data_IF_665072860478
#
_entry.id   IF_665072860478
#
_cell.length_a   1.000
_cell.length_b   1.000
_cell.length_c   1.000
_cell.angle_alpha   90.00
_cell.angle_beta   90.00
_cell.angle_gamma   90.00
#
_symmetry.space_group_name_H-M   'P 1'
#
loop_
_entity.id
_entity.type
_entity.pdbx_description
1 polymer ?
#
# COMPACT_ATOMS: atom_id res chain seq x y z
N UNK A 1 -33.57 19.40 71.28
CA UNK A 1 -33.07 20.63 70.64
C UNK A 1 -34.29 20.50 69.48
N UNK A 2 -35.32 21.22 69.21
CA UNK A 2 -36.21 21.81 68.87
C UNK A 2 -35.63 22.35 67.61
N UNK A 3 -36.28 21.48 65.90
CA UNK A 3 -35.92 21.99 64.73
C UNK A 3 -37.14 22.48 64.02
N UNK A 4 -37.22 23.60 63.23
CA UNK A 4 -38.55 23.96 62.26
C UNK A 4 -38.54 22.54 61.19
N UNK A 5 -38.23 21.44 61.36
CA UNK A 5 -38.64 20.33 60.67
C UNK A 5 -39.54 19.71 61.29
N UNK A 6 -39.87 20.15 62.73
CA UNK A 6 -40.64 19.31 63.87
C UNK A 6 -41.96 20.19 63.93
N UNK A 7 -41.90 21.13 63.18
CA UNK A 7 -43.55 22.57 62.95
C UNK A 7 -44.45 21.17 62.37
N UNK A 8 -45.40 21.76 62.06
CA UNK A 8 -46.58 21.12 61.86
C UNK A 8 -47.28 22.08 60.79
N UNK A 9 -48.28 21.50 59.91
CA UNK A 9 -48.95 22.74 59.35
C UNK A 9 -50.12 23.15 60.02
N UNK A 10 -50.31 22.18 60.74
CA UNK A 10 -51.68 22.48 61.80
C UNK A 10 -50.97 23.27 62.90
N UNK A 11 -52.04 24.25 63.11
CA UNK A 11 -51.26 25.96 63.94
C UNK A 11 -51.08 25.61 65.67
N UNK A 12 -52.00 24.93 66.31
CA UNK A 12 -52.30 24.59 67.23
C UNK A 12 -51.17 23.44 67.52
N UNK A 13 -50.36 22.47 66.98
CA UNK A 13 -49.95 21.80 67.23
C UNK A 13 -48.47 22.22 67.33
N UNK A 14 -48.07 23.45 66.92
CA UNK A 14 -46.78 24.03 66.90
C UNK A 14 -46.18 24.67 68.10
N UNK A 15 -47.54 25.01 69.39
CA UNK A 15 -46.87 25.62 70.76
C UNK A 15 -46.40 24.94 71.29
N UNK A 16 -46.00 23.67 71.26
CA UNK A 16 -44.64 22.73 72.28
C UNK A 16 -43.85 22.35 71.48
N UNK A 17 -44.13 22.63 70.03
CA UNK A 17 -43.08 22.53 68.81
C UNK A 17 -41.59 22.66 69.28
N UNK A 18 -41.39 23.74 69.54
CA UNK A 18 -40.21 24.66 70.18
C UNK A 18 -40.37 25.02 71.41
N UNK A 19 -39.57 24.60 72.90
CA UNK A 19 -39.60 24.55 74.51
C UNK A 19 -39.20 26.79 74.01
N UNK A 20 -38.80 27.19 73.36
CA UNK A 20 -37.81 28.52 73.83
C UNK A 20 -39.40 29.64 72.85
N UNK A 21 -40.09 28.99 72.37
CA UNK A 21 -41.67 29.69 71.38
C UNK A 21 -42.79 28.97 72.37
N UNK A 22 -43.69 30.00 73.00
CA UNK A 22 -45.06 29.93 73.62
C UNK A 22 -46.02 30.74 72.95
N UNK A 23 -46.87 29.86 71.95
CA UNK A 23 -47.91 30.93 71.31
C UNK A 23 -48.94 30.47 72.09
N UNK A 24 -49.55 31.03 73.22
CA UNK A 24 -50.52 31.00 74.33
C UNK A 24 -51.72 32.32 73.99
N UNK A 25 -52.80 32.09 73.68
CA UNK A 25 -53.61 33.28 74.06
C UNK A 25 -53.62 34.06 75.44
N UNK A 26 -53.90 35.48 75.21
CA UNK A 26 -53.67 36.23 76.38
C UNK A 26 -52.32 36.52 76.92
N UNK A 27 -51.75 36.54 76.28
CA UNK A 27 -49.70 37.05 76.75
C UNK A 27 -49.66 37.79 77.17
N UNK A 28 -48.47 38.15 78.23
CA UNK A 28 -48.21 39.52 78.68
C UNK A 28 -47.01 40.06 76.81
N UNK A 29 -47.46 40.97 76.97
CA UNK A 29 -47.06 41.78 75.70
C UNK A 29 -45.03 41.42 75.63
N UNK A 30 -44.63 41.23 76.46
CA UNK A 30 -43.04 41.15 76.60
C UNK A 30 -42.62 39.50 76.19
N UNK A 31 -43.96 38.17 76.59
CA UNK A 31 -43.71 37.33 76.11
C UNK A 31 -43.81 36.97 74.52
N UNK A 32 -44.65 37.42 74.25
CA UNK A 32 -45.11 37.51 72.68
C UNK A 32 -44.18 38.22 71.92
N UNK A 33 -43.19 39.33 72.27
CA UNK A 33 -41.94 39.75 71.96
C UNK A 33 -40.90 38.62 72.06
N UNK A 34 -40.59 37.83 73.11
CA UNK A 34 -39.41 36.81 73.03
C UNK A 34 -39.74 36.02 72.35
N UNK A 35 -40.87 35.53 71.81
CA UNK A 35 -41.09 34.13 70.88
C UNK A 35 -41.47 34.74 69.71
N UNK A 36 -41.58 36.10 69.46
CA UNK A 36 -40.95 36.59 68.01
C UNK A 36 -39.64 36.72 67.73
N UNK A 37 -39.03 36.92 68.65
CA UNK A 37 -37.33 36.79 68.38
C UNK A 37 -36.75 35.49 67.93
N UNK A 38 -37.35 34.50 68.89
CA UNK A 38 -37.14 33.19 68.71
C UNK A 38 -37.48 32.49 67.41
N UNK A 39 -38.46 32.95 67.23
CA UNK A 39 -39.45 32.81 65.42
C UNK A 39 -38.36 33.00 64.25
N UNK A 40 -38.27 34.76 64.77
CA UNK A 40 -37.06 34.90 63.15
C UNK A 40 -35.27 34.11 63.45
N UNK A 41 -35.37 34.04 64.90
CA UNK A 41 -33.76 33.05 64.75
C UNK A 41 -34.09 31.89 64.26
N UNK A 42 -35.42 31.06 64.28
CA UNK A 42 -35.23 30.01 63.40
C UNK A 42 -35.48 29.95 62.17
N UNK A 43 -36.04 31.16 61.78
CA UNK A 43 -36.13 31.40 60.08
C UNK A 43 -34.92 31.59 59.55
N UNK A 44 -33.72 32.25 60.70
CA UNK A 44 -32.89 32.36 60.01
C UNK A 44 -31.72 31.41 59.22
N UNK A 45 -32.38 30.16 60.67
CA UNK A 45 -31.49 29.20 60.33
C UNK A 45 -32.11 28.51 59.32
N UNK A 46 -33.25 28.18 59.43
CA UNK A 46 -33.81 27.75 58.17
C UNK A 46 -33.15 28.29 56.82
N UNK A 47 -33.07 29.48 56.94
CA UNK A 47 -32.60 30.36 55.37
C UNK A 47 -30.88 29.56 54.90
N UNK A 48 -30.57 29.63 55.98
CA UNK A 48 -28.99 29.07 56.35
C UNK A 48 -28.93 27.89 55.60
N UNK A 49 -29.76 27.65 56.13
CA UNK A 49 -29.95 25.60 55.74
C UNK A 49 -30.85 25.29 54.57
N UNK A 50 -30.95 26.10 54.03
CA UNK A 50 -31.63 25.58 52.70
C UNK A 50 -30.94 26.34 51.64
N UNK A 51 -29.27 26.77 51.62
CA UNK A 51 -28.52 26.71 51.31
C UNK A 51 -28.25 27.81 49.85
N UNK A 52 -29.46 28.91 50.06
CA UNK A 52 -29.83 30.23 49.33
C UNK A 52 -28.37 30.75 49.44
N UNK A 53 -27.36 30.57 49.22
CA UNK A 53 -26.21 30.88 48.79
C UNK A 53 -25.98 31.91 47.65
N UNK A 54 -25.88 33.04 47.43
CA UNK A 54 -26.23 33.98 46.81
C UNK A 54 -24.99 33.99 45.96
N UNK A 55 -24.65 33.31 44.66
CA UNK A 55 -23.64 33.31 43.72
C UNK A 55 -22.55 34.57 43.42
N UNK A 56 -21.65 34.88 44.50
CA UNK A 56 -20.79 35.66 43.70
C UNK A 56 -19.48 34.93 43.51
N UNK A 57 -19.44 34.77 41.79
CA UNK A 57 -17.82 33.99 41.15
C UNK A 57 -17.89 32.89 40.71
N UNK A 58 -16.97 33.29 39.30
CA UNK A 58 -16.45 32.73 38.30
C UNK A 58 -15.76 31.46 38.32
N UNK A 59 -16.60 30.39 37.97
CA UNK A 59 -15.92 29.29 37.43
C UNK A 59 -14.97 28.46 38.22
N UNK A 60 -15.82 27.71 38.72
CA UNK A 60 -15.64 26.49 39.26
C UNK A 60 -16.73 25.84 39.68
N UNK A 61 -17.22 24.68 39.04
CA UNK A 61 -18.85 24.33 39.18
C UNK A 61 -18.42 23.07 40.44
N UNK A 62 -18.87 23.24 41.62
CA UNK A 62 -19.62 22.24 42.30
C UNK A 62 -20.50 23.07 43.34
N UNK A 63 -21.55 22.73 43.24
CA UNK A 63 -22.87 23.12 43.64
C UNK A 63 -23.03 21.67 44.65
N UNK A 64 -22.75 22.32 45.92
CA UNK A 64 -23.49 20.79 46.90
C UNK A 64 -24.66 21.41 46.89
N UNK A 65 -25.17 19.97 46.38
CA UNK A 65 -27.01 20.14 47.34
C UNK A 65 -27.62 19.06 45.58
N UNK A 66 -26.88 18.79 44.74
CA UNK A 66 -27.23 18.24 43.38
C UNK A 66 -27.13 16.91 43.78
N UNK A 67 -28.89 16.25 43.80
CA UNK A 67 -29.50 14.53 43.63
C UNK A 67 -28.89 13.88 42.79
N UNK A 68 -28.44 12.45 43.50
CA UNK A 68 -27.85 11.42 42.76
C UNK A 68 -28.22 11.09 41.61
N UNK A 69 -29.34 11.52 41.19
CA UNK A 69 -30.26 11.57 39.56
C UNK A 69 -29.35 12.42 38.42
N UNK A 70 -28.52 13.20 39.36
CA UNK A 70 -28.18 14.31 38.03
C UNK A 70 -26.33 13.63 37.69
N UNK A 71 -25.56 12.57 38.01
CA UNK A 71 -24.44 12.52 38.29
C UNK A 71 -24.06 11.85 36.85
N UNK A 72 -24.37 12.40 35.35
CA UNK A 72 -23.27 12.26 34.90
C UNK A 72 -22.35 13.27 34.69
N UNK A 73 -21.62 12.97 36.14
CA UNK A 73 -20.45 13.66 36.13
C UNK A 73 -19.77 14.42 35.34
N UNK A 74 -18.80 15.05 34.87
CA UNK A 74 -17.96 15.14 33.80
C UNK A 74 -16.64 14.29 34.03
N UNK A 75 -16.36 13.89 35.32
CA UNK A 75 -15.92 12.45 34.56
C UNK A 75 -16.07 11.16 34.31
N UNK A 76 -17.50 11.04 34.73
CA UNK A 76 -18.00 9.94 33.58
C UNK A 76 -18.32 9.93 32.46
N UNK A 77 -18.58 11.40 31.59
CA UNK A 77 -18.46 11.56 30.24
C UNK A 77 -17.20 11.14 30.07
N UNK A 78 -16.12 11.77 30.48
CA UNK A 78 -14.55 11.82 29.76
C UNK A 78 -14.16 10.22 29.93
N UNK A 79 -14.53 9.33 31.15
CA UNK A 79 -14.21 8.00 30.97
C UNK A 79 -15.22 7.53 30.08
N UNK A 80 -16.50 7.44 30.10
CA UNK A 80 -17.29 6.96 28.59
C UNK A 80 -17.01 7.26 27.44
N UNK A 81 -16.59 8.36 27.28
CA UNK A 81 -15.73 9.42 26.37
C UNK A 81 -14.37 8.32 25.43
N UNK A 82 -13.51 8.35 26.57
CA UNK A 82 -12.12 7.26 26.65
C UNK A 82 -12.70 6.22 26.35
N UNK A 83 -13.48 5.32 26.99
CA UNK A 83 -13.79 3.77 27.07
C UNK A 83 -14.40 3.68 25.54
N UNK A 84 -15.33 4.30 24.93
CA UNK A 84 -16.17 4.38 24.01
C UNK A 84 -14.64 4.25 22.91
N UNK A 85 -14.08 5.54 22.54
CA UNK A 85 -12.86 5.59 21.71
C UNK A 85 -11.56 4.61 21.73
N UNK A 86 -11.40 4.20 22.94
CA UNK A 86 -10.85 2.74 23.24
C UNK A 86 -10.74 1.76 22.93
N UNK A 87 -12.11 1.48 23.17
CA UNK A 87 -12.69 0.12 22.80
C UNK A 87 -12.57 -0.15 21.66
N UNK A 88 -13.54 0.73 20.81
CA UNK A 88 -14.43 0.75 19.51
C UNK A 88 -13.87 1.38 18.41
N UNK A 89 -12.53 2.34 18.50
CA UNK A 89 -12.46 3.55 17.41
C UNK A 89 -10.43 3.01 17.42
N UNK A 90 -10.20 3.28 18.44
CA UNK A 90 -8.37 3.32 19.12
C UNK A 90 -8.26 2.59 20.14
N UNK A 91 -7.93 1.41 19.50
CA UNK A 91 -7.45 0.70 20.33
C UNK A 91 -5.96 0.74 21.01
N UNK A 92 -5.15 1.27 22.00
CA UNK A 92 -4.25 1.30 22.41
C UNK A 92 -4.02 -0.36 23.40
N UNK A 93 -4.02 -1.07 22.47
CA UNK A 93 -3.16 -2.91 22.85
C UNK A 93 -2.11 -2.54 22.56
N UNK A 94 -1.03 -2.33 23.46
CA UNK A 94 0.24 -2.94 23.83
C UNK A 94 1.03 -2.14 25.04
N UNK A 95 2.67 -2.36 25.09
CA UNK A 95 3.37 -1.55 25.66
C UNK A 95 3.62 -0.30 25.22
N UNK A 96 3.85 0.24 25.59
CA UNK A 96 4.47 1.95 24.91
C UNK A 96 5.96 1.96 23.80
N UNK A 97 6.12 0.57 23.72
CA UNK A 97 7.05 0.11 22.57
C UNK A 97 6.38 -0.52 21.19
N UNK A 98 4.90 -0.26 21.12
CA UNK A 98 4.04 -1.17 20.40
C UNK A 98 3.46 -0.36 19.03
N UNK A 99 4.09 -0.66 18.00
CA UNK A 99 4.05 0.55 16.81
C UNK A 99 2.39 0.20 16.31
N UNK A 100 1.07 -0.47 17.37
CA UNK A 100 -0.36 0.17 16.78
C UNK A 100 -0.65 1.14 17.14
N UNK A 101 -0.02 2.39 16.66
CA UNK A 101 -0.62 3.92 16.53
C UNK A 101 -1.01 4.38 15.60
N UNK A 102 -2.16 4.42 15.19
CA UNK A 102 -2.63 5.17 13.61
C UNK A 102 -2.52 6.40 14.31
N UNK A 103 -1.10 6.91 13.87
CA UNK A 103 -0.06 8.26 13.82
C UNK A 103 -0.93 8.85 12.33
N UNK A 104 -1.41 10.04 12.64
CA UNK A 104 -2.02 11.02 11.57
C UNK A 104 -0.68 12.17 11.74
N UNK A 105 0.53 11.63 12.05
CA UNK A 105 1.71 12.69 12.22
C UNK A 105 2.17 12.85 10.49
N UNK A 106 1.92 14.13 10.57
CA UNK A 106 2.14 14.96 9.10
C UNK A 106 4.24 14.55 9.13
N UNK A 107 4.18 13.59 7.62
CA UNK A 107 5.25 13.87 7.14
C UNK A 107 5.98 12.58 7.26
N UNK A 108 5.46 11.46 7.75
CA UNK A 108 6.00 10.36 7.10
C UNK A 108 6.03 9.24 7.41
N UNK A 109 5.52 8.22 6.32
CA UNK A 109 5.19 6.53 5.82
C UNK A 109 4.44 5.92 7.47
N UNK A 110 3.05 5.68 6.50
CA UNK A 110 1.78 4.70 7.09
C UNK A 110 2.13 3.54 6.83
N UNK A 111 2.22 2.83 7.86
CA UNK A 111 2.34 1.42 7.91
C UNK A 111 1.09 0.64 8.48
N UNK A 112 0.18 0.00 8.15
CA UNK A 112 -0.51 -1.22 7.84
C UNK A 112 -0.15 -2.16 8.66
N UNK A 113 -0.12 -2.70 9.84
CA UNK A 113 -0.40 -3.82 10.22
C UNK A 113 -1.40 -4.47 10.84
N UNK A 114 -1.45 -5.89 10.38
CA UNK A 114 -2.59 -6.21 10.74
C UNK A 114 -2.18 -7.59 11.44
N UNK A 115 -2.47 -7.79 12.46
CA UNK A 115 -2.28 -8.51 13.98
C UNK A 115 -2.69 -10.01 13.44
N UNK A 116 -1.71 -10.65 12.08
CA UNK A 116 -1.05 -12.11 12.78
C UNK A 116 -0.18 -12.68 11.46
N UNK A 117 1.06 -12.86 11.64
CA UNK A 117 2.32 -13.28 11.19
C UNK A 117 2.28 -12.95 9.66
N UNK A 118 1.46 -12.18 9.11
CA UNK A 118 2.09 -11.92 7.66
C UNK A 118 1.76 -10.92 7.28
N UNK A 119 1.87 -9.99 5.81
CA UNK A 119 2.14 -9.19 5.37
C UNK A 119 1.44 -7.31 5.82
N UNK A 120 2.78 -7.02 5.87
CA UNK A 120 2.54 -4.73 5.75
C UNK A 120 2.89 -4.62 4.28
N UNK A 121 2.02 -4.08 3.73
CA UNK A 121 2.34 -3.13 2.67
C UNK A 121 3.06 -1.95 3.13
N UNK A 122 3.58 -1.54 2.64
CA UNK A 122 4.90 -0.33 3.36
C UNK A 122 5.58 0.53 2.30
N UNK A 123 4.16 1.93 1.57
CA UNK A 123 4.46 2.85 0.83
C UNK A 123 6.00 3.48 1.72
N UNK A 124 7.56 3.06 1.05
CA UNK A 124 8.41 4.08 1.47
C UNK A 124 8.29 5.18 0.84
N UNK A 125 8.63 6.74 0.71
CA UNK A 125 8.99 7.97 0.93
C UNK A 125 9.48 7.82 -1.09
N UNK A 126 8.67 8.00 -2.18
CA UNK A 126 9.40 8.09 -3.15
C UNK A 126 8.77 7.42 -4.18
N UNK A 127 8.84 6.76 -5.53
CA UNK A 127 7.98 5.69 -6.27
C UNK A 127 7.07 4.91 -5.50
N UNK A 128 5.89 4.55 -5.95
CA UNK A 128 5.06 3.84 -5.06
C UNK A 128 5.91 2.16 -5.38
N UNK A 129 6.43 1.98 -4.68
CA UNK A 129 6.60 0.42 -4.54
C UNK A 129 5.69 -0.55 -3.62
N UNK A 130 5.10 -1.31 -3.96
CA UNK A 130 4.67 -2.23 -3.14
C UNK A 130 5.66 -3.63 -2.37
N UNK A 131 5.63 -3.99 -1.34
CA UNK A 131 6.70 -5.04 -0.92
C UNK A 131 6.17 -5.89 0.09
N UNK A 132 6.52 -6.89 -0.21
CA UNK A 132 6.18 -8.33 0.79
C UNK A 132 7.37 -8.53 1.94
N UNK A 133 6.98 -8.24 3.11
CA UNK A 133 7.87 -8.81 3.95
C UNK A 133 7.37 -10.42 4.91
N UNK A 134 8.70 -11.02 5.40
CA UNK A 134 8.52 -12.51 5.31
C UNK A 134 8.36 -12.53 6.54
N UNK A 135 8.76 -11.78 7.54
CA UNK A 135 9.12 -11.44 9.24
C UNK A 135 8.91 -10.08 9.45
N UNK A 136 8.12 -9.48 10.69
CA UNK A 136 8.50 -8.74 11.41
C UNK A 136 9.11 -7.60 11.83
N UNK A 137 10.47 -8.80 11.99
CA UNK A 137 11.67 -8.14 12.35
C UNK A 137 12.80 -7.73 11.70
N UNK A 138 13.22 -7.01 11.25
CA UNK A 138 13.96 -6.01 10.32
C UNK A 138 13.72 -4.69 10.19
N UNK A 139 15.06 -4.13 9.57
CA UNK A 139 14.52 -2.87 9.36
C UNK A 139 14.34 -2.49 7.63
N UNK A 140 13.72 -1.43 7.19
CA UNK A 140 13.50 -1.03 5.76
C UNK A 140 14.97 -1.37 4.88
N UNK A 141 14.47 -2.08 3.95
CA UNK A 141 15.70 -2.33 2.93
C UNK A 141 16.73 -3.96 3.55
N UNK A 142 16.12 -4.21 4.26
CA UNK A 142 17.30 -5.77 4.92
C UNK A 142 16.62 -7.00 4.43
N UNK A 143 17.55 -8.06 4.04
CA UNK A 143 17.40 -8.73 3.71
C UNK A 143 15.82 -9.96 3.47
N UNK A 144 15.11 -9.30 3.99
CA UNK A 144 13.92 -10.19 4.37
C UNK A 144 12.60 -9.31 3.61
N UNK A 145 13.18 -8.17 2.87
CA UNK A 145 11.86 -7.66 1.97
C UNK A 145 12.42 -7.98 0.38
N UNK A 146 11.50 -8.07 -0.13
CA UNK A 146 10.96 -8.99 -1.57
C UNK A 146 10.35 -7.63 -2.02
N UNK A 147 10.76 -6.88 -3.35
CA UNK A 147 9.83 -6.38 -4.41
C UNK A 147 8.76 -6.74 -5.01
N UNK A 148 7.85 -6.87 -4.99
CA UNK A 148 6.85 -7.55 -5.88
C UNK A 148 6.23 -7.04 -7.07
N UNK A 149 6.26 -5.57 -6.59
CA UNK A 149 5.66 -4.47 -7.52
C UNK A 149 5.96 -3.01 -7.37
N UNK A 150 6.38 -2.27 -8.74
CA UNK A 150 6.93 -1.07 -8.46
C UNK A 150 5.94 -0.49 -9.52
N UNK A 151 5.34 1.26 -9.02
CA UNK A 151 4.81 2.13 -10.35
C UNK A 151 5.52 3.49 -9.86
N UNK A 152 6.29 3.47 -11.29
CA UNK A 152 6.91 4.64 -11.19
C UNK A 152 6.35 5.88 -11.32
N UNK A 153 7.05 6.96 -11.24
CA UNK A 153 6.03 8.34 -11.43
C UNK A 153 6.01 8.62 -13.26
N UNK A 154 6.30 7.57 -14.41
CA UNK A 154 5.74 7.55 -15.66
C UNK A 154 4.78 6.38 -15.70
N UNK A 155 4.04 5.76 -14.69
CA UNK A 155 3.09 5.29 -14.47
C UNK A 155 3.23 3.69 -15.39
N UNK A 156 4.25 3.52 -14.93
CA UNK A 156 5.25 2.05 -15.76
C UNK A 156 5.21 0.85 -14.33
N UNK A 157 4.59 -0.06 -14.39
CA UNK A 157 4.69 -1.12 -13.55
C UNK A 157 5.35 -2.03 -13.73
N UNK A 158 6.12 -2.29 -12.46
CA UNK A 158 7.34 -3.07 -13.25
C UNK A 158 7.05 -4.83 -11.76
N UNK A 159 6.60 -5.81 -12.42
CA UNK A 159 6.33 -6.86 -11.30
C UNK A 159 7.37 -8.14 -11.90
N UNK A 160 7.57 -8.54 -9.84
CA UNK A 160 8.70 -9.42 -10.12
C UNK A 160 8.28 -10.77 -10.41
N UNK A 161 8.33 -11.31 -11.53
CA UNK A 161 7.68 -12.39 -12.17
C UNK A 161 6.83 -12.58 -11.71
N UNK A 162 5.54 -12.79 -13.65
CA UNK A 162 4.50 -12.67 -13.60
C UNK A 162 4.13 -14.48 -14.22
N UNK A 163 3.59 -15.16 -13.67
CA UNK A 163 3.28 -16.09 -13.87
C UNK A 163 2.10 -16.30 -14.80
N UNK A 164 1.85 -16.69 -16.07
CA UNK A 164 0.52 -16.72 -16.52
C UNK A 164 0.62 -18.38 -16.94
N UNK A 165 -0.26 -18.81 -16.31
CA UNK A 165 -0.74 -20.77 -16.23
C UNK A 165 0.86 -20.99 -16.12
N UNK A 166 0.92 -21.85 -16.78
CA UNK A 166 2.59 -22.61 -17.02
C UNK A 166 4.01 -21.94 -17.44
N UNK A 167 3.10 -20.17 -18.11
CA UNK A 167 4.63 -19.61 -18.55
C UNK A 167 5.02 -18.39 -17.39
N UNK A 168 6.13 -18.65 -17.13
CA UNK A 168 6.80 -17.27 -16.87
C UNK A 168 7.70 -16.04 -17.21
N UNK A 169 6.94 -15.02 -17.17
CA UNK A 169 7.72 -13.71 -17.41
C UNK A 169 8.93 -13.31 -16.27
N UNK A 170 10.26 -13.40 -16.58
CA UNK A 170 11.20 -13.17 -15.43
C UNK A 170 11.75 -11.81 -15.24
N UNK A 171 12.32 -11.38 -14.11
CA UNK A 171 12.58 -10.05 -13.72
C UNK A 171 13.54 -9.23 -14.91
N UNK A 172 14.14 -9.97 -15.65
CA UNK A 172 15.58 -9.62 -17.14
C UNK A 172 14.46 -9.25 -18.24
N UNK A 173 13.25 -9.51 -18.09
CA UNK A 173 12.27 -9.41 -19.21
C UNK A 173 12.14 -10.79 -20.32
N UNK A 174 12.99 -11.65 -20.00
CA UNK A 174 12.94 -13.17 -20.43
C UNK A 174 11.52 -13.90 -19.91
N UNK A 175 11.63 -14.46 -21.06
CA UNK A 175 10.07 -15.68 -20.91
C UNK A 175 10.08 -17.11 -20.87
N UNK A 176 9.93 -17.79 -20.26
CA UNK A 176 10.24 -19.03 -19.83
C UNK A 176 8.84 -20.42 -19.64
N UNK A 177 8.66 -20.55 -21.04
CA UNK A 177 7.50 -21.18 -20.69
C UNK A 177 7.49 -22.88 -21.93
N UNK A 178 6.16 -23.76 -22.24
CA UNK A 178 6.43 -24.64 -22.91
C UNK A 178 6.23 -24.69 -24.47
N UNK A 179 6.22 -23.44 -24.87
CA UNK A 179 6.26 -22.98 -26.29
C UNK A 179 7.34 -22.92 -26.68
N UNK A 180 8.26 -22.18 -25.29
CA UNK A 180 10.08 -22.23 -26.50
C UNK A 180 10.92 -23.13 -25.29
N UNK A 181 9.79 -24.64 -25.19
CA UNK A 181 11.08 -25.27 -24.36
C UNK A 181 11.81 -25.34 -23.44
N UNK A 182 11.18 -24.15 -22.79
CA UNK A 182 12.55 -22.89 -21.95
C UNK A 182 12.33 -21.62 -22.03
N UNK A 183 13.52 -21.31 -21.76
CA UNK A 183 13.34 -19.53 -22.38
C UNK A 183 13.43 -19.41 -23.73
N UNK A 184 12.85 -18.39 -23.79
CA UNK A 184 12.39 -17.69 -25.29
C UNK A 184 13.72 -17.49 -25.48
N UNK A 185 14.95 -16.51 -25.05
CA UNK A 185 16.35 -16.02 -25.49
C UNK A 185 16.93 -17.19 -26.07
N UNK A 186 16.92 -18.81 -25.34
CA UNK A 186 17.58 -19.85 -25.93
C UNK A 186 16.73 -19.78 -27.00
N UNK A 187 15.61 -20.26 -26.63
CA UNK A 187 14.68 -20.24 -28.35
C UNK A 187 14.92 -19.76 -29.18
N UNK A 188 14.84 -18.30 -29.42
CA UNK A 188 15.26 -17.45 -30.59
C UNK A 188 17.00 -17.84 -30.71
N UNK A 189 18.03 -17.90 -30.00
CA UNK A 189 19.56 -18.34 -30.46
C UNK A 189 19.65 -19.47 -31.17
N UNK A 190 19.01 -20.76 -30.66
CA UNK A 190 18.71 -22.09 -31.21
C UNK A 190 18.06 -21.87 -32.69
N UNK A 191 17.33 -20.99 -32.65
CA UNK A 191 16.77 -20.75 -34.47
C UNK A 191 17.29 -19.70 -35.00
N UNK A 192 18.21 -19.22 -34.68
CA UNK A 192 19.10 -18.15 -35.49
C UNK A 192 20.14 -19.05 -35.66
N UNK A 193 20.65 -19.77 -35.23
CA UNK A 193 21.84 -21.23 -35.50
C UNK A 193 21.37 -21.77 -36.31
N UNK A 194 20.09 -22.41 -36.23
CA UNK A 194 19.67 -23.51 -37.14
C UNK A 194 19.57 -22.77 -38.84
N UNK A 195 18.80 -21.53 -38.50
CA UNK A 195 19.19 -20.87 -39.85
C UNK A 195 20.21 -20.32 -40.78
N UNK A 196 21.22 -19.83 -39.85
CA UNK A 196 22.50 -19.62 -40.12
C UNK A 196 23.28 -20.65 -40.78
N UNK A 197 23.32 -22.21 -40.34
CA UNK A 197 23.00 -23.48 -40.38
C UNK A 197 22.59 -23.82 -41.63
N UNK A 198 21.49 -23.69 -42.03
CA UNK A 198 20.35 -23.85 -43.13
C UNK A 198 21.13 -22.66 -44.71
N UNK A 199 21.25 -21.69 -44.36
CA UNK A 199 21.96 -20.90 -44.94
C UNK A 199 23.49 -21.52 -45.52
N UNK A 200 24.19 -21.46 -44.85
CA UNK A 200 25.76 -22.21 -44.86
C UNK A 200 25.22 -23.44 -45.60
N UNK A 201 24.73 -24.25 -45.61
CA UNK A 201 24.41 -25.52 -46.08
C UNK A 201 24.05 -25.13 -47.72
N UNK A 202 23.08 -23.93 -48.05
CA UNK A 202 22.94 -23.91 -48.94
C UNK A 202 24.22 -23.45 -49.88
N UNK A 203 25.43 -22.63 -49.13
CA UNK A 203 26.72 -22.34 -49.76
C UNK A 203 27.40 -23.45 -49.99
N UNK A 204 27.09 -24.30 -49.17
CA UNK A 204 28.43 -25.56 -49.70
C UNK A 204 27.73 -26.56 -49.93
N UNK A 205 26.41 -26.68 -50.56
CA UNK A 205 26.14 -27.16 -51.67
C UNK A 205 26.63 -26.36 -53.28
N UNK A 206 27.07 -27.22 -53.66
CA UNK A 206 27.79 -26.54 -55.37
C UNK A 206 26.37 -26.11 -55.86
N UNK A 207 26.13 -24.57 -55.58
CA UNK A 207 25.62 -23.44 -56.47
C UNK A 207 26.26 -23.40 -57.23
N UNK A 208 26.31 -24.09 -58.68
CA UNK A 208 27.05 -24.15 -59.79
C UNK A 208 25.94 -22.23 -60.49
N UNK A 209 27.06 -21.21 -60.06
CA UNK A 209 26.92 -19.95 -60.40
C UNK A 209 25.92 -19.76 -61.07
N UNK A 210 24.65 -20.32 -61.33
CA UNK A 210 24.05 -19.85 -62.55
C UNK A 210 23.28 -18.48 -61.91
N UNK A 211 24.19 -17.30 -62.35
CA UNK A 211 23.53 -16.20 -62.76
C UNK A 211 21.79 -16.73 -63.18
N UNK A 212 20.89 -16.20 -63.48
CA UNK A 212 19.61 -17.09 -64.01
C UNK A 212 19.23 -16.90 -65.55
N UNK A 213 20.34 -16.72 -65.90
CA UNK A 213 20.12 -16.98 -67.45
C UNK A 213 20.99 -18.89 -67.96
N UNK A 214 21.24 -19.15 -66.97
CA UNK A 214 21.78 -20.51 -67.36
C UNK A 214 23.26 -21.11 -67.99
N UNK A 215 23.81 -19.48 -67.86
CA UNK A 215 25.10 -19.54 -68.16
C UNK A 215 26.28 -20.24 -66.69
N UNK A 216 26.91 -21.00 -66.72
CA UNK A 216 27.77 -21.47 -65.56
C UNK A 216 29.33 -21.27 -66.64
N UNK A 217 30.44 -21.01 -65.46
CA UNK A 217 31.58 -20.44 -65.85
C UNK A 217 32.87 -21.28 -65.35
N UNK A 218 33.94 -22.02 -66.10
CA UNK A 218 34.53 -23.72 -66.32
C UNK A 218 35.83 -22.43 -66.13
N UNK A 219 36.83 -23.44 -65.11
CA UNK A 219 38.31 -23.22 -65.56
C UNK A 219 38.51 -21.69 -65.35
N UNK A 220 40.10 -21.07 -65.40
CA UNK A 220 40.30 -20.05 -65.60
C UNK A 220 41.83 -19.97 -66.58
N UNK A 221 41.57 -19.68 -67.89
CA UNK A 221 42.66 -19.20 -68.48
C UNK A 221 43.67 -17.79 -68.18
N UNK A 222 44.81 -17.64 -67.57
CA UNK A 222 45.74 -16.69 -68.04
C UNK A 222 46.60 -16.21 -69.20
N UNK A 223 45.97 -15.52 -69.89
CA UNK A 223 46.97 -14.97 -71.51
C UNK A 223 47.75 -14.85 -71.51
N UNK A 224 48.38 -14.41 -70.36
CA UNK A 224 50.24 -14.28 -70.18
C UNK A 224 51.09 -15.59 -69.75
N UNK A 225 50.80 -16.28 -69.15
CA UNK A 225 51.31 -17.20 -68.48
C UNK A 225 50.83 -18.80 -69.23
N UNK A 226 51.76 -19.30 -69.73
CA UNK A 226 51.85 -21.06 -70.47
C UNK A 226 50.41 -21.14 -71.15
N UNK A 227 50.76 -22.37 -72.48
CA UNK A 227 49.50 -22.60 -73.04
C UNK A 227 48.48 -23.31 -71.96
N UNK A 228 48.29 -22.90 -71.11
CA UNK A 228 46.46 -23.62 -70.65
C UNK A 228 45.25 -23.44 -71.15
N UNK A 229 45.05 -24.80 -71.09
CA UNK A 229 43.91 -25.34 -71.88
C UNK A 229 42.59 -25.44 -70.47
N UNK A 230 41.45 -25.13 -71.12
CA UNK A 230 40.25 -25.13 -70.28
C UNK A 230 39.14 -25.85 -70.94
N UNK A 231 38.83 -26.96 -70.95
CA UNK A 231 37.98 -27.98 -71.20
C UNK A 231 36.47 -27.67 -70.48
N UNK A 232 35.37 -27.90 -71.44
CA UNK A 232 33.90 -27.57 -71.58
C UNK A 232 33.44 -29.47 -71.15
N UNK A 233 33.01 -29.59 -70.20
CA UNK A 233 32.79 -31.15 -70.73
C UNK A 233 31.35 -31.56 -71.38
N UNK A 234 31.23 -32.83 -72.04
CA UNK A 234 29.89 -32.53 -72.25
C UNK A 234 28.63 -32.61 -71.24
N UNK A 235 27.74 -31.89 -71.23
CA UNK A 235 26.71 -31.73 -72.41
C UNK A 235 27.42 -29.97 -72.26
N UNK A 236 28.53 -29.49 -72.07
CA UNK A 236 28.52 -27.54 -72.16
C UNK A 236 28.81 -27.53 -73.77
N UNK A 237 28.24 -26.00 -74.11
CA UNK A 237 28.62 -25.31 -75.37
C UNK A 237 29.34 -24.27 -74.77
N UNK A 238 30.38 -23.49 -75.42
CA UNK A 238 30.92 -22.20 -75.18
C UNK A 238 29.65 -21.11 -75.68
N UNK A 239 29.88 -19.51 -74.37
CA UNK A 239 28.82 -19.14 -75.24
C UNK A 239 29.76 -17.53 -74.78
N UNK A 240 30.76 -17.95 -74.73
CA UNK A 240 31.53 -16.40 -74.14
C UNK A 240 32.71 -16.88 -73.21
N UNK A 241 33.16 -15.66 -73.44
CA UNK A 241 34.60 -15.51 -72.21
C UNK A 241 34.65 -14.47 -71.22
N UNK A 242 35.20 -14.10 -70.20
CA UNK A 242 34.97 -13.22 -69.51
C UNK A 242 36.11 -12.72 -68.48
N UNK A 243 36.78 -11.37 -68.94
CA UNK A 243 37.93 -11.24 -67.80
C UNK A 243 38.02 -10.87 -66.92
N UNK A 244 38.42 -11.23 -65.57
CA UNK A 244 37.66 -10.80 -63.99
C UNK A 244 38.95 -9.45 -64.01
N UNK A 245 38.07 -8.59 -63.36
CA UNK A 245 38.70 -7.68 -62.97
C UNK A 245 39.96 -7.22 -61.84
N UNK A 246 40.67 -6.66 -62.47
CA UNK A 246 42.32 -6.51 -61.65
C UNK A 246 43.12 -7.96 -61.86
N UNK A 247 42.71 -8.38 -62.79
CA UNK A 247 43.90 -9.78 -62.92
C UNK A 247 43.33 -9.95 -64.55
N UNK A 248 44.45 -10.54 -64.77
CA UNK A 248 44.74 -11.78 -66.21
C UNK A 248 43.98 -12.55 -66.77
N UNK A 249 43.25 -12.79 -65.56
CA UNK A 249 42.50 -14.23 -65.59
C UNK A 249 40.88 -13.89 -66.55
N UNK A 250 41.16 -14.61 -67.79
CA UNK A 250 39.71 -14.66 -68.54
C UNK A 250 39.16 -16.15 -68.17
N UNK A 251 38.18 -16.27 -67.70
CA UNK A 251 36.96 -17.24 -67.05
C UNK A 251 36.11 -17.85 -68.65
N UNK A 252 35.74 -18.85 -69.22
CA UNK A 252 35.28 -19.41 -70.09
C UNK A 252 33.55 -19.51 -69.78
N UNK A 253 32.45 -19.25 -69.79
CA UNK A 253 31.71 -19.06 -69.91
C UNK A 253 30.69 -20.57 -70.69
N UNK A 254 29.87 -21.32 -70.56
CA UNK A 254 28.89 -22.10 -70.91
C UNK A 254 27.73 -22.22 -70.67
N UNK A 255 26.87 -22.69 -71.66
CA UNK A 255 25.43 -22.77 -71.72
C UNK A 255 25.00 -24.71 -71.67
N UNK A 256 24.51 -25.77 -70.97
CA UNK A 256 23.67 -26.79 -71.71
C UNK A 256 22.83 -26.19 -72.78
N UNK A 257 22.56 -26.43 -74.44
CA UNK A 257 21.62 -26.41 -75.16
C UNK A 257 20.92 -27.85 -74.95
N UNK A 258 19.51 -27.10 -74.40
CA UNK A 258 18.76 -28.21 -74.43
C UNK A 258 18.04 -28.52 -76.16
N UNK A 259 17.85 -29.55 -76.80
CA UNK A 259 16.93 -30.34 -78.14
C UNK A 259 15.49 -29.91 -77.15
N UNK A 260 14.91 -28.68 -78.49
CA UNK A 260 13.84 -28.61 -78.10
C UNK A 260 13.14 -30.01 -78.79
N UNK A 261 12.42 -31.25 -78.32
CA UNK A 261 11.92 -31.82 -79.45
C UNK A 261 10.61 -31.30 -79.17
#
# INVERSE_FOLDING_TARGET
MASIYDWSTTPGNNATADADINWSEGMFPSVVNDSARMMMTRLAEWVKDQGILTAMGSATGVLSGSSTLQRWTWGNIKLWLRDFFDARFIRRDGPASDATRFDFLNGGVNYLYWRSAHVAFTKQSGPTHFYWRRNDTGAEGGGNQHDLMTLNDAGLLKVNGINVGDTNIQNDGNINGAAFNGYLTTFIANQAQTRAEIEAAKKTAPQNCSHASGILEFGSIDPFYEDATVDLPNPWVVVGIRSQKSTNRVWVRGIIVKNHI
#
